data_IF_194317964419
#
_entry.id   IF_194317964419
#
_cell.length_a   1.000
_cell.length_b   1.000
_cell.length_c   1.000
_cell.angle_alpha   90.00
_cell.angle_beta   90.00
_cell.angle_gamma   90.00
#
_symmetry.space_group_name_H-M   'P 1'
#
loop_
_entity.id
_entity.type
_entity.pdbx_description
1 polymer ?
#
# COMPACT_ATOMS: atom_id res chain seq x y z
N UNK A 1 -11.10 11.08 25.15
CA UNK A 1 -11.47 11.19 23.43
C UNK A 1 -12.63 12.04 22.60
N UNK A 2 -12.03 12.82 21.88
CA UNK A 2 -12.77 13.42 21.21
C UNK A 2 -13.54 12.98 20.02
N UNK A 3 -14.18 12.62 19.82
CA UNK A 3 -15.36 11.91 18.24
C UNK A 3 -16.18 13.10 17.89
N UNK A 4 -16.25 13.23 16.40
CA UNK A 4 -17.30 13.76 15.92
C UNK A 4 -17.51 13.28 14.97
N UNK A 5 -19.38 13.49 14.20
CA UNK A 5 -20.07 12.82 12.80
C UNK A 5 -18.93 13.45 12.13
N UNK A 6 -18.19 12.66 11.07
CA UNK A 6 -17.49 13.45 9.96
C UNK A 6 -18.56 14.87 8.91
N UNK A 7 -18.20 15.07 8.58
CA UNK A 7 -19.26 16.09 7.74
C UNK A 7 -18.97 15.53 6.19
N UNK A 8 -20.06 15.77 5.71
CA UNK A 8 -19.76 15.21 3.87
C UNK A 8 -18.42 15.90 3.34
N UNK A 9 -18.13 16.92 3.63
CA UNK A 9 -16.68 17.10 2.89
C UNK A 9 -15.65 16.73 3.27
N UNK A 10 -15.46 16.21 4.63
CA UNK A 10 -14.55 15.47 5.17
C UNK A 10 -14.57 14.00 4.58
N UNK A 11 -15.61 13.43 3.99
CA UNK A 11 -15.71 12.03 3.49
C UNK A 11 -15.47 11.97 2.34
N UNK A 12 -15.74 12.56 1.21
CA UNK A 12 -15.85 12.87 0.01
C UNK A 12 -14.34 13.68 -0.87
N UNK A 13 -13.68 13.98 0.10
CA UNK A 13 -12.75 14.96 -0.78
C UNK A 13 -11.90 13.99 -0.84
N UNK A 14 -10.97 14.71 -2.44
CA UNK A 14 -10.09 13.84 -2.60
C UNK A 14 -8.80 13.22 -1.89
N UNK A 15 -8.56 12.36 -1.56
CA UNK A 15 -7.43 12.18 -0.12
C UNK A 15 -6.68 10.64 -0.61
N UNK A 16 -5.71 10.58 0.11
CA UNK A 16 -5.29 9.18 0.06
C UNK A 16 -5.93 8.81 1.18
N UNK A 17 -6.82 7.62 0.57
CA UNK A 17 -7.62 6.38 0.97
C UNK A 17 -7.03 5.33 1.49
N UNK A 18 -6.07 5.33 1.11
CA UNK A 18 -5.18 3.81 2.23
C UNK A 18 -4.76 4.05 3.78
N UNK A 19 -4.43 5.41 3.81
CA UNK A 19 -4.27 6.13 4.86
C UNK A 19 -4.82 5.60 6.39
N UNK A 20 -3.70 4.42 6.86
CA UNK A 20 -4.54 4.12 8.33
C UNK A 20 -3.61 3.60 9.30
N UNK A 21 -3.13 4.71 10.42
CA UNK A 21 -1.99 4.70 11.37
C UNK A 21 -2.35 3.64 12.53
N UNK A 22 -3.93 3.43 12.53
CA UNK A 22 -4.28 2.68 13.39
C UNK A 22 -4.70 1.07 12.81
N UNK A 23 -4.70 0.81 11.65
CA UNK A 23 -4.44 -0.81 11.28
C UNK A 23 -3.74 -1.54 12.16
N UNK A 24 -4.34 -2.65 12.63
CA UNK A 24 -3.78 -4.13 13.05
C UNK A 24 -3.29 -5.28 12.74
N UNK A 25 -2.52 -5.76 13.15
CA UNK A 25 -1.79 -7.57 12.68
C UNK A 25 -2.96 -8.02 12.87
N UNK A 26 -4.08 -8.20 13.41
CA UNK A 26 -5.34 -9.20 14.01
C UNK A 26 -6.45 -8.61 13.39
N UNK A 27 -7.35 -9.85 12.78
CA UNK A 27 -8.43 -9.98 11.63
C UNK A 27 -9.35 -8.71 13.08
N UNK A 28 -9.61 -7.18 12.74
CA UNK A 28 -10.29 -6.23 13.39
C UNK A 28 -10.64 -5.69 11.97
N UNK A 29 -12.51 -4.85 12.58
CA UNK A 29 -12.99 -4.24 11.56
C UNK A 29 -12.58 -2.72 11.48
N UNK A 30 -10.91 -2.41 11.47
CA UNK A 30 -10.52 -1.02 11.18
C UNK A 30 -10.21 -0.80 10.12
N UNK A 31 -10.69 -0.04 9.13
CA UNK A 31 -10.25 0.33 7.58
C UNK A 31 -9.85 1.02 7.12
N UNK A 32 -8.64 1.73 5.88
CA UNK A 32 -8.18 0.71 5.42
C UNK A 32 -7.55 -0.26 5.82
N UNK A 33 -7.69 -1.70 5.73
CA UNK A 33 -7.05 -2.73 6.28
C UNK A 33 -5.85 -3.77 5.70
N UNK A 34 -4.40 -3.58 5.73
CA UNK A 34 -3.61 -4.26 4.69
C UNK A 34 -3.34 -5.58 5.23
N UNK A 35 -3.32 -6.78 4.66
CA UNK A 35 -2.94 -7.96 4.93
C UNK A 35 -1.93 -8.47 3.92
N UNK A 36 -1.04 -9.55 4.04
CA UNK A 36 -0.31 -9.89 3.32
C UNK A 36 -0.28 -11.36 3.59
N UNK A 37 0.01 -12.73 2.30
CA UNK A 37 0.19 -13.60 2.45
C UNK A 37 1.64 -14.64 3.11
N UNK A 38 2.77 -13.55 3.30
CA UNK A 38 3.82 -13.32 4.05
C UNK A 38 4.18 -12.06 4.82
N UNK A 39 4.98 -12.10 5.53
CA UNK A 39 6.10 -11.29 6.51
C UNK A 39 6.78 -11.76 7.29
N UNK A 40 8.02 -10.99 7.07
CA UNK A 40 9.59 -11.14 7.32
C UNK A 40 9.55 -11.31 8.69
N UNK A 41 9.61 -13.05 9.25
CA UNK A 41 9.79 -13.59 10.07
C UNK A 41 8.27 -13.66 11.50
N UNK A 42 7.40 -13.12 10.98
CA UNK A 42 6.27 -12.99 12.39
C UNK A 42 7.01 -11.06 12.61
N UNK A 43 7.64 -10.74 12.35
CA UNK A 43 8.34 -9.24 13.37
C UNK A 43 7.28 -7.83 12.49
N UNK A 44 6.82 -7.26 13.94
CA UNK A 44 5.46 -6.25 13.67
C UNK A 44 6.39 -5.12 12.83
N UNK A 45 7.46 -5.16 12.88
CA UNK A 45 7.96 -3.51 11.81
C UNK A 45 8.03 -3.97 10.03
N UNK A 46 7.82 -5.38 10.05
CA UNK A 46 7.74 -5.93 8.61
C UNK A 46 6.52 -6.20 8.24
N UNK A 47 5.18 -5.84 9.32
CA UNK A 47 4.03 -6.19 8.91
C UNK A 47 3.38 -5.40 7.55
N UNK A 48 2.38 -5.86 6.89
CA UNK A 48 1.65 -5.32 5.89
C UNK A 48 1.14 -3.94 6.36
N UNK A 49 0.68 -3.80 7.29
CA UNK A 49 -0.30 -3.03 8.22
C UNK A 49 0.95 -1.41 8.32
N UNK A 50 2.04 -1.64 8.06
CA UNK A 50 3.34 -0.36 7.71
C UNK A 50 3.12 -0.03 6.87
N UNK A 51 2.95 -0.52 5.49
CA UNK A 51 2.76 0.37 4.19
C UNK A 51 1.49 0.55 3.80
N UNK A 52 0.79 1.27 5.15
CA UNK A 52 -0.29 1.78 4.98
C UNK A 52 -0.26 3.08 6.08
N UNK A 53 0.45 3.08 6.88
CA UNK A 53 0.41 3.93 8.47
C UNK A 53 0.75 5.47 8.27
N UNK A 54 0.91 6.08 6.87
CA UNK A 54 1.39 7.26 6.94
C UNK A 54 3.32 7.43 7.00
N UNK A 55 3.70 6.51 7.37
CA UNK A 55 5.15 6.92 7.48
C UNK A 55 5.91 6.46 6.17
N UNK A 56 6.53 7.58 5.93
CA UNK A 56 7.57 7.42 4.78
C UNK A 56 8.89 7.40 4.44
N UNK A 57 9.13 7.73 5.87
CA UNK A 57 10.68 7.18 6.31
C UNK A 57 11.31 6.00 5.87
N UNK A 58 11.96 6.07 4.64
CA UNK A 58 13.08 4.78 3.68
C UNK A 58 13.98 4.88 3.10
N UNK A 59 14.71 5.08 4.50
CA UNK A 59 16.45 5.09 4.24
C UNK A 59 16.75 4.37 5.25
N UNK A 60 16.26 3.97 5.55
CA UNK A 60 16.76 2.45 6.58
C UNK A 60 15.46 1.19 6.80
N UNK A 61 15.80 0.11 8.26
CA UNK A 61 15.18 -0.63 8.17
C UNK A 61 14.99 -0.92 9.44
N UNK A 62 13.64 -1.63 10.05
CA UNK A 62 13.31 -2.23 11.37
C UNK A 62 12.96 -1.11 12.39
N UNK A 63 13.63 -0.58 12.98
CA UNK A 63 13.53 0.37 13.84
C UNK A 63 13.04 1.28 13.76
N UNK A 64 11.77 1.99 14.13
CA UNK A 64 10.94 3.46 13.92
C UNK A 64 12.00 4.24 13.91
N UNK A 65 11.26 5.34 12.56
CA UNK A 65 10.29 5.38 11.83
C UNK A 65 10.68 4.70 10.01
N UNK A 66 11.05 3.50 10.43
CA UNK A 66 11.69 2.72 9.46
C UNK A 66 11.03 1.19 9.13
N UNK A 67 10.01 1.13 9.28
CA UNK A 67 8.72 0.13 9.37
C UNK A 67 8.22 -0.19 7.70
N UNK A 68 8.00 -1.63 7.78
CA UNK A 68 7.83 -1.52 5.89
C UNK A 68 6.81 -2.59 5.74
N UNK A 69 6.28 -3.45 4.79
CA UNK A 69 5.80 -5.02 4.54
C UNK A 69 7.07 -5.07 3.68
N UNK A 70 7.50 -6.37 5.03
CA UNK A 70 8.72 -7.52 4.09
C UNK A 70 8.32 -8.72 3.90
N UNK A 71 8.85 -9.07 2.26
CA UNK A 71 8.23 -10.51 2.02
C UNK A 71 8.61 -11.82 2.28
N UNK A 72 9.85 -11.59 3.08
CA UNK A 72 10.55 -12.68 3.20
C UNK A 72 10.55 -13.06 2.53
N UNK A 73 11.74 -12.96 0.85
CA UNK A 73 12.40 -13.34 0.26
C UNK A 73 11.15 -14.44 -0.48
N UNK A 74 9.99 -14.14 -0.47
CA UNK A 74 9.06 -15.18 -0.95
C UNK A 74 8.48 -14.72 -2.22
N UNK A 75 8.86 -15.62 -3.57
CA UNK A 75 8.53 -14.92 -5.06
C UNK A 75 7.37 -15.34 -5.00
N UNK A 76 6.07 -15.59 -4.79
CA UNK A 76 4.59 -15.45 -5.12
C UNK A 76 4.37 -14.52 -3.89
N UNK A 77 4.87 -13.60 -2.92
CA UNK A 77 4.30 -12.51 -2.09
C UNK A 77 3.09 -11.78 -2.84
N UNK A 78 1.95 -11.53 -1.77
CA UNK A 78 0.85 -10.62 -1.97
C UNK A 78 0.37 -9.72 -0.82
N UNK A 79 0.21 -8.49 -1.59
CA UNK A 79 -0.08 -7.78 -0.44
C UNK A 79 -1.66 -7.06 -0.71
N UNK A 80 -2.72 -7.73 0.11
CA UNK A 80 -4.42 -6.94 0.00
C UNK A 80 -4.55 -5.67 0.55
N UNK A 81 -5.33 -5.00 0.14
CA UNK A 81 -5.79 -3.63 0.53
C UNK A 81 -7.08 -3.28 0.43
N UNK A 82 -7.89 -3.53 1.64
CA UNK A 82 -8.91 -3.69 1.83
C UNK A 82 -9.37 -2.02 2.39
N UNK A 83 -10.56 -1.30 1.44
CA UNK A 83 -10.69 0.06 1.95
C UNK A 83 -11.79 0.38 3.22
N UNK A 84 -12.74 -0.73 3.27
CA UNK A 84 -13.71 -1.14 4.15
C UNK A 84 -15.41 -0.35 3.23
N UNK A 85 -14.75 0.25 2.28
CA UNK A 85 -16.12 1.05 0.99
C UNK A 85 -15.24 1.09 0.15
N UNK A 86 -16.42 1.10 -0.90
CA UNK A 86 -16.25 1.96 -2.51
C UNK A 86 -15.46 2.78 -2.32
N UNK A 87 -13.94 3.17 -3.09
CA UNK A 87 -13.73 4.09 -3.62
C UNK A 87 -13.58 4.47 -5.03
N UNK A 88 -12.97 5.60 -5.36
CA UNK A 88 -13.43 6.21 -7.03
C UNK A 88 -11.93 6.88 -7.27
N UNK A 89 -10.87 5.65 -7.57
CA UNK A 89 -9.57 5.85 -7.91
C UNK A 89 -8.81 6.17 -8.72
N UNK A 90 -8.12 7.31 -9.18
CA UNK A 90 -7.22 7.53 -10.54
C UNK A 90 -5.60 7.36 -10.32
N UNK A 91 -5.05 7.08 -9.13
CA UNK A 91 -3.77 7.54 -8.94
C UNK A 91 -3.38 6.88 -7.44
N UNK A 92 -2.09 5.82 -7.51
CA UNK A 92 -1.19 5.21 -6.68
C UNK A 92 -0.09 5.89 -6.62
N UNK A 93 0.60 5.64 -5.52
CA UNK A 93 1.87 6.18 -5.29
C UNK A 93 2.83 5.27 -4.52
N UNK A 94 4.36 4.89 -4.83
CA UNK A 94 4.78 4.11 -4.00
C UNK A 94 5.98 4.51 -3.31
N UNK A 95 6.33 3.85 -2.45
CA UNK A 95 7.34 3.87 -1.28
C UNK A 95 8.02 2.76 -1.45
N UNK A 96 9.06 2.77 -2.50
CA UNK A 96 10.13 1.24 -1.79
C UNK A 96 10.82 1.69 -0.98
N UNK A 97 11.34 0.55 0.48
CA UNK A 97 12.54 1.04 0.82
C UNK A 97 13.77 0.89 0.64
N UNK A 98 14.47 1.97 0.29
CA UNK A 98 15.66 2.44 0.11
C UNK A 98 17.01 2.08 0.88
N UNK A 99 17.30 1.57 1.64
CA UNK A 99 18.33 1.01 2.83
C UNK A 99 19.49 0.42 1.54
N UNK A 100 20.25 1.29 0.92
CA UNK A 100 21.37 0.82 -0.07
C UNK A 100 22.61 0.47 0.60
N UNK A 101 22.79 -0.62 0.51
CA UNK A 101 23.32 -1.24 -0.19
C UNK A 101 22.49 -2.92 0.17
N UNK A 102 21.99 -2.58 1.50
CA UNK A 102 21.34 -3.34 1.73
C UNK A 102 19.81 -3.91 1.51
N UNK A 103 19.62 -3.84 0.85
CA UNK A 103 18.01 -3.52 0.06
C UNK A 103 18.23 -3.70 -1.40
N UNK A 104 17.16 -4.31 -1.67
CA UNK A 104 16.82 -4.44 -3.16
C UNK A 104 15.45 -3.60 -3.31
N UNK A 105 14.98 -3.43 -4.92
CA UNK A 105 13.82 -2.74 -5.26
C UNK A 105 12.93 -4.05 -6.48
N UNK A 106 11.67 -3.70 -6.35
CA UNK A 106 10.88 -4.10 -7.37
C UNK A 106 11.05 -3.05 -8.80
N UNK A 107 11.25 -4.01 -10.09
CA UNK A 107 11.14 -2.80 -11.52
C UNK A 107 9.98 -3.58 -12.05
N UNK A 108 8.92 -3.74 -11.23
CA UNK A 108 7.50 -3.39 -11.95
C UNK A 108 6.93 -4.50 -10.44
N UNK A 109 5.47 -3.31 -10.20
CA UNK A 109 4.41 -4.40 -9.14
C UNK A 109 3.02 -4.26 -10.32
N UNK A 110 2.64 -5.91 -10.39
CA UNK A 110 1.23 -5.70 -10.49
C UNK A 110 -0.10 -5.51 -9.64
N UNK A 111 -0.48 -4.92 -10.01
CA UNK A 111 -2.00 -4.19 -8.88
C UNK A 111 -3.35 -4.67 -9.39
N UNK A 112 -3.59 -5.73 -8.83
CA UNK A 112 -4.97 -6.01 -8.92
C UNK A 112 -6.48 -5.67 -8.41
N UNK A 113 -7.33 -4.83 -9.18
CA UNK A 113 -8.60 -4.44 -8.71
C UNK A 113 -9.67 -5.27 -8.24
N UNK A 114 -10.34 -4.78 -7.47
CA UNK A 114 -11.62 -5.43 -7.25
C UNK A 114 -12.87 -5.58 -8.16
N UNK A 115 -13.07 -4.25 -9.39
CA UNK A 115 -13.22 -4.60 -10.58
C UNK A 115 -12.72 -6.17 -11.36
N UNK A 116 -11.69 -6.67 -11.06
CA UNK A 116 -11.36 -7.59 -12.06
C UNK A 116 -10.56 -7.21 -13.01
N UNK A 117 -9.94 -6.04 -13.32
CA UNK A 117 -8.79 -5.37 -14.18
C UNK A 117 -7.65 -5.70 -12.86
N UNK A 118 -6.24 -5.57 -13.75
CA UNK A 118 -5.33 -5.60 -13.37
C UNK A 118 -4.52 -4.64 -14.36
N UNK A 119 -3.03 -3.62 -13.48
CA UNK A 119 -2.47 -2.95 -14.12
C UNK A 119 -0.86 -3.31 -14.05
N UNK A 120 0.44 -3.15 -14.53
CA UNK A 120 1.53 -3.04 -14.33
C UNK A 120 2.47 -1.81 -13.73
N UNK A 121 2.67 -1.61 -13.35
CA UNK A 121 3.27 -0.12 -12.32
C UNK A 121 5.02 -0.19 -12.59
N UNK A 122 5.80 -0.17 -13.35
CA UNK A 122 6.84 -0.13 -13.41
C UNK A 122 7.53 0.62 -12.22
N UNK A 123 8.60 0.75 -11.49
CA UNK A 123 9.35 1.07 -10.21
C UNK A 123 11.02 1.01 -10.95
N UNK A 124 11.62 2.12 -9.55
CA UNK A 124 12.39 2.76 -10.30
C UNK A 124 13.61 2.33 -8.70
N UNK A 125 14.77 2.28 -8.58
CA UNK A 125 15.60 2.61 -7.73
C UNK A 125 15.59 3.53 -7.15
N UNK A 126 14.69 4.31 -6.23
CA UNK A 126 14.85 5.93 -5.90
C UNK A 126 14.35 5.92 -4.44
N UNK A 127 14.79 6.42 -3.40
CA UNK A 127 13.50 6.76 -2.11
C UNK A 127 12.95 7.97 -2.29
N UNK A 128 12.57 8.29 -3.91
CA UNK A 128 11.50 9.12 -4.02
C UNK A 128 10.07 8.46 -4.15
N UNK A 129 8.91 9.34 -4.19
CA UNK A 129 7.96 8.76 -4.39
C UNK A 129 7.64 8.48 -5.76
N UNK A 130 7.01 7.31 -5.92
CA UNK A 130 6.57 7.05 -7.39
C UNK A 130 5.15 6.85 -7.69
N UNK A 131 4.39 8.03 -8.29
CA UNK A 131 3.52 9.14 -8.56
C UNK A 131 2.78 7.55 -9.94
N UNK A 132 2.01 6.76 -10.31
CA UNK A 132 1.11 6.47 -11.14
C UNK A 132 -0.28 6.89 -11.79
N UNK A 133 -0.94 7.59 -12.60
CA UNK A 133 -2.10 7.47 -12.76
C UNK A 133 -2.76 6.82 -13.46
N UNK A 134 -3.77 6.14 -13.59
CA UNK A 134 -4.66 5.54 -14.31
C UNK A 134 -6.23 6.05 -14.64
N UNK A 135 -6.43 5.28 -15.28
CA UNK A 135 -7.81 5.37 -16.07
C UNK A 135 -9.22 5.20 -14.20
N UNK A 136 -9.73 6.03 -13.84
CA UNK A 136 -10.90 6.31 -12.94
C UNK A 136 -11.22 4.80 -12.64
N UNK A 137 -11.12 4.23 -11.41
CA UNK A 137 -11.82 3.25 -11.41
C UNK A 137 -12.67 3.23 -9.86
N UNK A 138 -13.36 2.04 -9.79
CA UNK A 138 -14.38 2.04 -8.42
C UNK A 138 -14.24 0.57 -8.38
N UNK A 139 -13.87 0.82 -6.72
CA UNK A 139 -13.19 -0.53 -6.22
C UNK A 139 -13.29 -0.37 -5.02
N UNK A 140 -13.30 -1.35 -4.19
CA UNK A 140 -13.38 -1.51 -3.04
C UNK A 140 -11.94 -2.25 -1.77
N UNK A 141 -10.87 -2.89 -2.66
CA UNK A 141 -9.88 -3.66 -2.33
C UNK A 141 -9.10 -3.28 -3.65
N UNK A 142 -7.74 -3.84 -3.08
CA UNK A 142 -6.84 -4.24 -4.33
C UNK A 142 -5.77 -5.30 -3.90
N UNK A 143 -5.07 -6.02 -4.59
CA UNK A 143 -4.22 -6.77 -4.47
C UNK A 143 -2.57 -6.66 -5.36
N UNK A 144 -1.76 -6.17 -4.57
CA UNK A 144 -0.44 -6.43 -5.12
C UNK A 144 0.07 -7.49 -5.24
N UNK A 145 0.66 -7.83 -6.29
CA UNK A 145 1.11 -9.38 -6.29
C UNK A 145 1.95 -9.09 -8.19
N UNK A 146 2.53 -10.04 -8.41
CA UNK A 146 4.00 -10.31 -9.14
C UNK A 146 4.83 -9.63 -9.44
N UNK A 147 5.53 -8.89 -7.85
CA UNK A 147 6.15 -8.21 -7.63
C UNK A 147 7.88 -8.88 -8.56
N UNK A 148 7.98 -8.07 -9.12
CA UNK A 148 9.77 -8.24 -10.05
C UNK A 148 10.98 -7.87 -8.98
N UNK A 149 11.50 -8.35 -9.19
CA UNK A 149 12.66 -7.96 -7.96
C UNK A 149 13.58 -7.67 -9.22
N UNK A 150 14.34 -6.27 -8.83
CA UNK A 150 16.08 -6.51 -9.91
C UNK A 150 16.82 -7.31 -9.99
N UNK A 151 17.86 -7.52 -10.21
CA UNK A 151 19.26 -8.00 -10.69
C UNK A 151 20.23 -8.15 -9.82
N UNK A 152 19.63 -7.02 -9.14
CA UNK A 152 20.75 -6.65 -8.13
C UNK A 152 20.85 -7.96 -6.68
N UNK A 153 22.71 -8.04 -5.98
CA UNK A 153 22.23 -8.81 -5.18
C UNK A 153 21.67 -9.42 -4.00
N UNK A 154 21.04 -7.49 -3.79
CA UNK A 154 20.22 -8.08 -2.09
C UNK A 154 19.11 -8.64 -2.36
N UNK A 155 18.40 -9.94 -1.35
CA UNK A 155 17.62 -10.38 -1.38
C UNK A 155 16.59 -9.82 -1.12
N UNK A 156 16.34 -8.04 -0.71
CA UNK A 156 15.73 -7.66 0.31
C UNK A 156 14.78 -6.56 -0.23
N UNK A 157 13.92 -6.16 -1.20
CA UNK A 157 12.97 -5.48 -1.44
C UNK A 157 11.90 -5.38 -0.22
N UNK A 158 11.52 -4.34 -0.24
CA UNK A 158 10.32 -4.03 0.70
C UNK A 158 9.73 -2.53 0.32
N UNK A 159 8.16 -2.83 0.90
CA UNK A 159 7.43 -1.43 0.36
C UNK A 159 7.13 -0.34 1.89
N UNK A 160 7.82 0.32 1.87
CA UNK A 160 7.65 1.25 2.81
C UNK A 160 6.15 2.15 2.99
N UNK A 161 5.64 2.28 1.85
CA UNK A 161 4.38 2.82 1.82
C UNK A 161 3.52 2.71 0.72
N UNK A 162 1.88 2.71 0.64
CA UNK A 162 1.23 2.81 -0.52
C UNK A 162 0.64 3.36 -0.19
N UNK A 163 0.24 4.88 -1.04
CA UNK A 163 -0.63 5.73 -0.98
C UNK A 163 -2.01 5.62 -2.81
N UNK A 164 -3.21 5.51 -2.49
CA UNK A 164 -4.25 5.28 -3.40
C UNK A 164 -5.45 6.55 -3.64
N UNK A 165 -5.11 7.64 -4.08
CA UNK A 165 -5.86 8.82 -4.34
C UNK A 165 -7.29 8.72 -4.86
N UNK A 166 -7.96 9.05 -4.44
CA UNK A 166 -9.43 9.23 -4.49
C UNK A 166 -10.90 9.51 -3.90
N UNK A 167 -12.06 9.50 -4.11
CA UNK A 167 -12.55 9.82 -3.39
C UNK A 167 -13.64 8.45 -2.82
N UNK A 168 -13.99 8.39 -1.90
CA UNK A 168 -14.97 7.49 -1.30
C UNK A 168 -16.76 8.00 -2.44
N UNK A 169 -16.81 6.41 -3.03
CA UNK A 169 -17.99 6.69 -4.05
C UNK A 169 -19.52 7.20 -3.21
N UNK A 170 -19.75 8.16 -3.91
CA UNK A 170 -21.34 9.02 -3.47
C UNK A 170 -22.83 7.89 -3.56
N UNK A 171 -23.62 8.19 -3.09
CA UNK A 171 -24.83 7.40 -3.63
C UNK A 171 -25.53 7.53 -4.72
N UNK A 172 -24.97 8.47 -5.58
CA UNK A 172 -25.06 8.77 -6.76
C UNK A 172 -24.18 8.11 -7.83
N UNK A 173 -22.89 7.65 -7.77
CA UNK A 173 -21.90 6.80 -8.13
C UNK A 173 -22.24 4.97 -7.91
N UNK A 174 -23.85 4.78 -7.92
CA UNK A 174 -24.01 3.23 -8.34
C UNK A 174 -24.67 3.28 -10.02
N UNK A 175 -23.43 2.48 -10.42
CA UNK A 175 -24.12 1.76 -11.66
C UNK A 175 -25.28 0.86 -11.51
#
# INVERSE_FOLDING_TARGET
MYAKVAQPEEVYTYRNLALNPADQHKDVPCYPHASANVETRGESVFAAKNAIDGVRANLSHGEWPYESWGINRREDACMKLEFGRRICTDRIVFYTRSDFPHDNYWTEVTVEFSDGTSEKFPLKKTALAQEHRFAKRMIDQLILKDLIKSEEPSPFPALTQIEVYGTVCGDDDKD
#
